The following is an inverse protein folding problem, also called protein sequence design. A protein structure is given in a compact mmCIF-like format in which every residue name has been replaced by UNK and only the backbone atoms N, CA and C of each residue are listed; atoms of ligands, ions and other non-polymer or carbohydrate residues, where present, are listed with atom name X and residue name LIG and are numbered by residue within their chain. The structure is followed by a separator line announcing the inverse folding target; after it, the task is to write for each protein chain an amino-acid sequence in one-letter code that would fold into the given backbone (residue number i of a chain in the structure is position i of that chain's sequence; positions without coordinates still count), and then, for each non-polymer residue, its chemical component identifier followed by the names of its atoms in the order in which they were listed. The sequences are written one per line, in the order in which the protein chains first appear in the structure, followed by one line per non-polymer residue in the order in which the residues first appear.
data_IF_960877012720
#
_entry.id   IF_960877012720
#
_cell.length_a   1.000
_cell.length_b   1.000
_cell.length_c   1.000
_cell.angle_alpha   90.00
_cell.angle_beta   90.00
_cell.angle_gamma   90.00
#
_symmetry.space_group_name_H-M   'P 1'
#
loop_
_entity.id
_entity.type
_entity.pdbx_description
1 polymer ?
#
# COMPACT_ATOMS: atom_id res chain seq x y z
N UNK A 1 -37.08 -44.16 -1.41
CA UNK A 1 -37.02 -42.61 -0.82
C UNK A 1 -35.57 -42.16 -1.54
N UNK A 2 -35.80 -40.73 -1.92
CA UNK A 2 -34.88 -40.28 -1.97
C UNK A 2 -34.26 -39.00 -1.14
N UNK A 3 -32.91 -38.52 -1.01
CA UNK A 3 -32.32 -37.71 -1.23
C UNK A 3 -31.26 -37.06 -0.74
N UNK A 4 -30.28 -37.33 -1.44
CA UNK A 4 -28.58 -36.86 -1.43
C UNK A 4 -29.26 -35.39 -1.07
N UNK A 5 -28.44 -34.37 0.25
CA UNK A 5 -28.53 -33.03 -0.19
C UNK A 5 -26.94 -33.45 0.53
N UNK A 6 -26.01 -33.12 -0.46
CA UNK A 6 -24.46 -32.65 0.27
C UNK A 6 -24.69 -30.94 0.03
N UNK A 7 -24.53 -30.55 1.38
CA UNK A 7 -24.68 -29.17 1.28
C UNK A 7 -23.08 -28.72 0.93
N UNK A 8 -23.09 -28.45 -0.29
CA UNK A 8 -21.83 -27.64 -0.79
C UNK A 8 -22.50 -25.85 -0.52
N UNK A 9 -22.06 -25.34 0.33
CA UNK A 9 -22.24 -24.14 0.82
C UNK A 9 -21.38 -23.45 1.61
N UNK A 10 -20.30 -22.58 1.25
CA UNK A 10 -20.18 -21.33 1.65
C UNK A 10 -18.27 -21.35 1.88
N UNK A 11 -17.20 -21.04 0.92
CA UNK A 11 -16.49 -20.46 1.39
C UNK A 11 -16.24 -19.40 -0.42
N UNK A 12 -16.59 -18.54 -0.80
CA UNK A 12 -16.54 -17.79 -2.16
C UNK A 12 -16.36 -16.16 -1.24
N UNK A 13 -16.96 -16.06 -0.17
CA UNK A 13 -16.92 -14.59 -0.09
C UNK A 13 -15.97 -13.78 1.11
N UNK A 14 -15.02 -14.83 1.38
CA UNK A 14 -13.62 -13.39 2.09
C UNK A 14 -12.79 -13.36 1.40
N UNK A 15 -12.63 -13.82 -0.20
CA UNK A 15 -11.73 -13.38 -1.37
C UNK A 15 -11.55 -11.88 -1.78
N UNK A 16 -13.12 -11.40 -1.97
CA UNK A 16 -13.23 -10.33 -2.36
C UNK A 16 -13.25 -9.51 -1.81
N UNK A 17 -13.48 -9.51 -0.36
CA UNK A 17 -13.89 -7.79 0.52
C UNK A 17 -11.86 -7.25 0.74
N UNK A 18 -11.21 -8.41 0.57
CA UNK A 18 -9.87 -8.17 0.99
C UNK A 18 -8.98 -7.34 -0.67
N UNK A 19 -9.97 -8.14 -1.72
CA UNK A 19 -9.05 -7.26 -2.69
C UNK A 19 -9.71 -5.50 -2.83
N UNK A 20 -11.05 -5.44 -2.43
CA UNK A 20 -11.47 -4.24 -2.72
C UNK A 20 -11.09 -3.59 -1.35
N UNK A 21 -10.47 -3.69 -0.77
CA UNK A 21 -9.71 -3.18 0.58
C UNK A 21 -8.06 -3.06 0.21
N UNK A 22 -7.66 -3.06 -0.95
CA UNK A 22 -6.37 -3.44 -1.37
C UNK A 22 -6.55 -2.12 -2.82
N UNK A 23 -7.73 -2.09 -3.47
CA UNK A 23 -7.95 -1.29 -3.79
C UNK A 23 -8.76 0.35 -3.63
N UNK A 24 -9.19 0.34 -2.18
CA UNK A 24 -9.54 1.64 -1.70
C UNK A 24 -8.05 2.09 -0.92
N UNK A 25 -7.13 1.18 -0.34
CA UNK A 25 -5.87 1.59 0.04
C UNK A 25 -5.42 2.30 -0.76
N UNK A 26 -5.09 1.55 -2.12
CA UNK A 26 -4.28 1.81 -3.39
C UNK A 26 -4.59 3.23 -4.24
N UNK A 27 -6.09 3.51 -3.83
CA UNK A 27 -6.57 4.84 -4.75
C UNK A 27 -5.80 6.02 -3.34
N UNK A 28 -6.03 5.63 -1.81
CA UNK A 28 -5.91 6.64 -1.17
C UNK A 28 -4.26 7.01 -1.32
N UNK A 29 -3.53 5.89 -0.94
CA UNK A 29 -2.21 5.79 -1.13
C UNK A 29 -1.42 7.06 -2.68
N UNK A 30 -2.61 6.58 -3.95
CA UNK A 30 -1.92 7.37 -5.31
C UNK A 30 -2.38 8.74 -4.80
N UNK A 31 -3.75 9.15 -4.14
CA UNK A 31 -4.27 10.24 -4.13
C UNK A 31 -3.22 11.00 -3.27
N UNK A 32 -2.41 10.93 -2.43
CA UNK A 32 -1.62 11.23 -1.31
C UNK A 32 -0.19 11.39 -2.00
N UNK A 33 0.06 10.23 -2.63
CA UNK A 33 1.95 10.70 -3.37
C UNK A 33 1.35 11.60 -4.34
N UNK A 34 -0.08 12.09 -5.41
CA UNK A 34 0.03 13.16 -6.76
C UNK A 34 0.31 14.29 -5.34
N UNK A 35 -0.34 14.52 -4.19
CA UNK A 35 -0.42 15.81 -3.23
C UNK A 35 1.08 16.52 -2.83
N UNK A 36 1.46 15.53 -2.23
CA UNK A 36 2.59 15.11 -1.77
C UNK A 36 3.72 14.17 -1.62
N UNK A 37 4.91 14.38 -0.74
CA UNK A 37 6.20 13.34 -0.46
C UNK A 37 5.63 12.47 0.51
N UNK A 38 5.04 11.13 0.15
CA UNK A 38 4.26 10.56 1.22
C UNK A 38 5.01 9.54 2.10
N UNK A 39 5.09 9.87 3.38
CA UNK A 39 5.91 8.50 4.48
C UNK A 39 5.24 7.18 4.24
N UNK A 40 6.04 6.03 4.16
CA UNK A 40 5.65 4.94 3.82
C UNK A 40 5.07 4.66 4.96
N UNK A 41 5.19 4.95 6.55
CA UNK A 41 4.39 4.42 7.43
C UNK A 41 2.58 5.52 7.76
N UNK A 42 2.95 6.20 7.09
CA UNK A 42 1.54 6.81 6.56
C UNK A 42 0.40 5.80 5.50
N UNK A 43 1.04 5.14 4.88
CA UNK A 43 0.40 4.04 4.54
C UNK A 43 -0.53 3.04 5.03
N UNK A 44 0.34 2.50 6.12
CA UNK A 44 0.00 1.86 7.29
C UNK A 44 -1.19 2.78 8.07
N UNK A 45 -0.48 4.03 8.41
CA UNK A 45 -1.81 4.63 8.52
C UNK A 45 -3.01 4.72 8.09
N UNK A 46 -3.06 4.96 6.52
CA UNK A 46 -4.18 4.91 6.00
C UNK A 46 -5.30 3.47 6.12
N UNK A 47 -4.41 2.15 6.24
CA UNK A 47 -4.95 1.25 6.36
C UNK A 47 -5.39 1.24 7.60
N UNK A 48 -4.88 1.40 8.77
CA UNK A 48 -5.20 1.67 10.53
C UNK A 48 -6.68 2.23 10.20
N UNK A 49 -6.82 3.53 9.67
CA UNK A 49 -7.88 4.51 9.50
C UNK A 49 -9.10 3.67 9.01
N UNK A 50 -9.05 3.22 7.71
CA UNK A 50 -10.06 2.65 7.03
C UNK A 50 -10.11 1.21 7.63
N UNK A 51 -9.73 0.58 7.88
CA UNK A 51 -9.89 -0.91 8.69
C UNK A 51 -9.66 -1.10 10.01
N UNK A 52 -10.28 -0.40 11.07
CA UNK A 52 -10.02 -0.09 12.73
C UNK A 52 -9.96 -1.30 12.82
N UNK A 53 -10.92 -2.35 12.65
CA UNK A 53 -11.44 -3.80 12.82
C UNK A 53 -10.82 -4.57 12.64
N UNK A 54 -9.97 -4.97 11.89
CA UNK A 54 -8.63 -5.65 11.23
C UNK A 54 -7.95 -5.59 12.17
N UNK A 55 -7.07 -7.17 12.84
CA UNK A 55 -5.72 -7.25 13.43
C UNK A 55 -4.93 -6.27 12.95
N UNK A 56 -4.04 -5.79 14.05
CA UNK A 56 -2.69 -4.91 13.37
C UNK A 56 -2.09 -5.88 12.11
N UNK A 57 -1.78 -7.05 12.09
CA UNK A 57 -1.15 -7.36 10.83
C UNK A 57 -1.71 -7.47 9.67
N UNK A 58 -2.91 -7.74 10.11
CA UNK A 58 -3.74 -7.94 8.53
C UNK A 58 -3.70 -6.40 8.02
N UNK A 59 -3.94 -5.44 8.73
CA UNK A 59 -3.48 -4.01 8.69
C UNK A 59 -2.51 -3.75 7.77
N UNK A 60 -1.31 -3.94 8.69
CA UNK A 60 0.35 -4.00 7.62
C UNK A 60 0.12 -4.48 6.06
N UNK A 61 -0.33 -6.12 6.26
CA UNK A 61 -0.10 -6.53 4.89
C UNK A 61 -0.97 -6.36 3.93
N UNK A 62 -2.24 -5.34 4.32
CA UNK A 62 -2.95 -4.70 3.34
C UNK A 62 -2.01 -3.34 2.69
N UNK A 63 -1.65 -2.64 3.23
CA UNK A 63 -0.60 -1.63 3.29
C UNK A 63 0.27 -1.76 2.18
N UNK A 64 1.10 -2.89 2.70
CA UNK A 64 2.13 -3.62 1.95
C UNK A 64 1.71 -3.46 0.24
N UNK A 65 0.45 -4.55 0.54
CA UNK A 65 0.36 -5.04 -0.72
C UNK A 65 -0.27 -4.00 -1.84
N UNK A 66 -0.85 -2.83 -0.84
CA UNK A 66 -1.09 -1.88 -1.85
C UNK A 66 0.24 -1.12 -1.98
N UNK A 67 0.90 -0.50 -1.69
CA UNK A 67 2.20 -0.04 -2.22
C UNK A 67 2.74 -0.66 -2.79
N UNK A 68 3.15 -2.18 -2.78
CA UNK A 68 3.72 -2.71 -3.73
C UNK A 68 3.08 -2.80 -4.96
N UNK A 69 1.73 -2.65 -5.44
CA UNK A 69 1.32 -3.24 -6.26
C UNK A 69 1.25 -1.96 -7.39
N UNK A 70 0.97 -0.28 -6.30
CA UNK A 70 1.76 1.04 -6.63
C UNK A 70 3.21 0.54 -7.58
N UNK A 71 4.04 0.04 -7.16
CA UNK A 71 5.54 0.10 -7.25
C UNK A 71 5.91 -0.78 -8.83
N UNK A 72 4.82 -2.06 -8.69
CA UNK A 72 4.92 -2.73 -9.45
C UNK A 72 4.13 -1.93 -11.17
N UNK A 73 2.98 -1.40 -11.18
CA UNK A 73 3.09 -0.84 -11.96
C UNK A 73 3.37 0.66 -12.44
N UNK A 74 4.28 1.23 -12.01
CA UNK A 74 5.41 2.05 -11.97
C UNK A 74 4.70 3.48 -11.71
N UNK A 75 3.46 3.74 -10.96
CA UNK A 75 2.48 4.50 -10.51
C UNK A 75 3.42 5.50 -9.33
N UNK A 76 4.26 5.02 -8.74
CA UNK A 76 5.28 5.40 -7.28
C UNK A 76 6.38 5.27 -7.48
N UNK A 77 7.32 5.82 -6.65
CA UNK A 77 8.57 5.72 -6.70
C UNK A 77 8.92 5.47 -5.22
N UNK A 78 9.96 4.96 -4.69
CA UNK A 78 10.30 4.70 -3.07
C UNK A 78 11.52 5.83 -3.27
N UNK A 79 11.61 6.71 -2.36
CA UNK A 79 12.82 7.28 -2.08
C UNK A 79 12.94 7.28 -0.34
N UNK A 80 14.62 7.06 -0.13
CA UNK A 80 15.04 7.53 1.23
C UNK A 80 15.88 8.67 1.61
N UNK A 81 15.41 8.96 2.76
CA UNK A 81 16.46 9.98 3.45
C UNK A 81 15.52 10.62 4.42
N UNK A 82 15.28 12.58 4.60
CA UNK A 82 14.69 12.91 5.01
C UNK A 82 13.61 13.97 3.99
N UNK A 83 13.08 14.62 4.42
CA UNK A 83 11.99 15.75 3.41
C UNK A 83 13.06 16.73 2.72
N UNK A 84 14.16 16.66 3.18
CA UNK A 84 14.72 18.02 2.13
C UNK A 84 15.74 17.63 1.60
N UNK A 85 15.74 16.26 1.94
CA UNK A 85 17.04 15.28 0.70
C UNK A 85 16.82 13.76 0.56
N UNK A 86 16.51 13.16 -0.65
CA UNK A 86 16.14 12.02 -0.54
C UNK A 86 17.11 11.45 -1.86
N UNK A 87 17.21 10.11 -1.95
CA UNK A 87 18.04 9.70 -3.23
C UNK A 87 16.53 8.48 -3.42
N UNK A 88 16.70 7.65 -4.55
CA UNK A 88 16.05 6.88 -5.48
C UNK A 88 16.10 5.31 -4.67
N UNK A 89 15.31 4.92 -3.94
CA UNK A 89 15.72 3.37 -3.77
C UNK A 89 15.57 3.04 -5.13
N UNK A 90 16.92 1.88 -5.43
CA UNK A 90 17.21 0.88 -6.29
C UNK A 90 15.89 -0.04 -6.05
N UNK A 91 15.69 -0.25 -7.70
CA UNK A 91 14.38 -1.41 -8.23
C UNK A 91 14.79 -2.38 -6.91
N UNK A 92 16.04 -3.06 -6.95
CA UNK A 92 16.38 -4.25 -6.61
C UNK A 92 16.39 -3.75 -4.98
N UNK A 93 16.23 -3.54 -4.24
CA UNK A 93 16.03 -3.04 -2.89
C UNK A 93 14.64 -2.85 -2.54
N UNK A 94 13.73 -2.45 -3.28
CA UNK A 94 12.54 -2.25 -2.36
C UNK A 94 11.52 -3.45 -2.41
N UNK A 95 11.98 -4.45 -2.94
CA UNK A 95 11.22 -5.90 -1.70
C UNK A 95 11.88 -5.67 -0.16
N UNK A 96 13.35 -5.37 -0.04
CA UNK A 96 13.97 -4.94 1.29
C UNK A 96 13.60 -4.09 2.13
N UNK A 97 13.11 -3.23 1.42
CA UNK A 97 13.35 -1.81 1.94
C UNK A 97 11.49 -1.98 2.63
N UNK A 98 10.44 -2.56 1.97
CA UNK A 98 9.27 -2.73 2.47
C UNK A 98 9.19 -3.75 3.34
N UNK A 99 10.40 -4.93 3.51
CA UNK A 99 10.10 -5.92 4.91
C UNK A 99 10.61 -5.19 5.78
N UNK A 100 11.52 -4.58 5.82
CA UNK A 100 11.87 -3.45 7.33
C UNK A 100 11.00 -2.99 8.07
N UNK A 101 11.42 -3.49 9.19
CA UNK A 101 10.20 -2.70 9.98
C UNK A 101 10.09 -1.52 10.13
N UNK A 102 11.10 -0.81 10.50
CA UNK A 102 11.76 0.81 10.10
C UNK A 102 11.11 1.02 9.10
N UNK A 103 10.77 1.15 7.86
CA UNK A 103 9.94 1.13 6.87
C UNK A 103 8.73 1.94 7.48
N UNK A 104 8.50 1.54 8.32
CA UNK A 104 6.68 1.73 8.39
C UNK A 104 6.54 2.25 9.92
N UNK A 105 7.26 2.55 10.56
CA UNK A 105 7.49 3.53 11.94
C UNK A 105 8.03 5.13 11.69
N UNK A 106 7.91 5.39 13.06
CA UNK A 106 8.23 6.97 12.75
C UNK A 106 9.63 7.43 13.36
N UNK A 107 10.24 6.25 14.21
CA UNK A 107 11.33 6.03 14.67
C UNK A 107 13.12 7.71 14.56
N UNK A 108 12.65 7.39 13.38
CA UNK A 108 14.09 7.78 12.75
C UNK A 108 13.64 8.97 12.09
N UNK A 109 13.79 9.93 11.56
CA UNK A 109 13.66 11.00 10.87
C UNK A 109 14.57 11.08 9.88
N UNK A 110 15.98 11.13 9.80
CA UNK A 110 17.25 11.16 8.87
C UNK A 110 17.11 9.91 7.87
N UNK A 111 16.52 9.10 8.28
CA UNK A 111 16.18 7.93 7.49
C UNK A 111 15.21 7.00 6.85
N UNK A 112 14.22 8.10 6.58
CA UNK A 112 12.28 7.63 6.15
C UNK A 112 12.26 7.22 4.97
N UNK A 113 11.15 6.38 4.61
CA UNK A 113 11.32 5.97 3.64
C UNK A 113 9.73 6.81 2.65
N UNK A 114 10.32 6.92 2.11
CA UNK A 114 9.22 7.88 0.90
C UNK A 114 8.25 7.43 0.28
N UNK A 115 7.36 7.92 -0.65
CA UNK A 115 6.69 7.26 -2.07
C UNK A 115 6.27 8.51 -2.11
N UNK A 116 6.72 8.98 -3.68
CA UNK A 116 5.66 9.95 -4.91
C UNK A 116 5.25 9.27 -5.83
N UNK A 117 4.11 9.81 -6.58
CA UNK A 117 3.32 9.72 -7.65
C UNK A 117 4.59 10.11 -8.95
N UNK A 118 4.62 8.99 -9.89
CA UNK A 118 5.69 9.10 -11.00
C UNK A 118 4.50 10.24 -12.11
N UNK A 119 5.20 10.87 -13.19
CA UNK A 119 4.60 10.72 -13.99
C UNK A 119 3.53 10.04 -14.91
N UNK A 120 3.92 8.69 -14.58
CA UNK A 120 2.41 7.79 -14.81
C UNK A 120 1.40 7.60 -14.17
N UNK A 121 1.98 7.55 -12.68
CA UNK A 121 0.90 8.15 -11.31
C UNK A 121 0.01 9.03 -11.47
N UNK A 122 0.63 10.40 -11.90
CA UNK A 122 0.04 11.69 -12.02
C UNK A 122 -1.54 11.54 -12.90
N UNK A 123 -0.92 10.85 -14.53
CA UNK A 123 -1.84 11.35 -15.37
C UNK A 123 -2.58 9.63 -14.95
N UNK A 124 -2.53 8.50 -14.10
CA UNK A 124 -3.48 7.45 -13.97
C UNK A 124 -4.88 8.19 -12.97
N UNK A 125 -3.97 8.81 -12.02
CA UNK A 125 -4.92 9.68 -11.09
C UNK A 125 -5.91 11.13 -11.87
N UNK A 126 -5.64 10.89 -13.15
CA UNK A 126 -6.36 12.11 -13.93
C UNK A 126 -5.93 13.43 -14.16
N UNK A 127 -4.88 13.71 -13.77
CA UNK A 127 -3.77 15.16 -13.58
C UNK A 127 -3.26 15.42 -15.18
N UNK A 128 -3.44 16.36 -15.83
CA UNK A 128 -2.03 16.67 -16.94
C UNK A 128 -0.83 16.79 -16.76
N UNK A 129 -0.27 16.35 -17.60
CA UNK A 129 1.45 16.39 -17.93
C UNK A 129 1.80 17.93 -17.54
#
# INVERSE_FOLDING_TARGET
MPRFSRGERGLTWRKNGFVDDIETIRAELLSAAVEDLTGVYEAWWTANTLRPHLAVSARLALAEAALASLLADGLVVLRRGSWTRQVDVAERDVDRVLREYSTWTTDDEADRVFFEATPSGRLAYGLPE
#
